data_IF_338907930541
#
_entry.id   IF_338907930541
#
_cell.length_a   1.000
_cell.length_b   1.000
_cell.length_c   1.000
_cell.angle_alpha   90.00
_cell.angle_beta   90.00
_cell.angle_gamma   90.00
#
_symmetry.space_group_name_H-M   'P 1'
#
loop_
_entity.id
_entity.type
_entity.pdbx_description
1 polymer ?
#
# COMPACT_ATOMS: atom_id res chain seq x y z
N UNK A 1 9.85 34.70 4.68
CA UNK A 1 9.14 33.37 4.73
C UNK A 1 9.14 33.21 3.56
N UNK A 2 10.15 31.91 2.84
CA UNK A 2 9.89 31.99 1.77
C UNK A 2 9.01 31.05 1.30
N UNK A 3 7.74 31.12 0.40
CA UNK A 3 7.13 30.26 0.19
C UNK A 3 7.13 29.16 -0.79
N UNK A 4 7.34 28.27 -0.58
CA UNK A 4 7.90 27.02 -2.15
C UNK A 4 6.26 26.55 -2.21
N UNK A 5 6.58 27.08 -3.60
CA UNK A 5 5.25 26.43 -4.17
C UNK A 5 5.93 24.99 -5.11
N UNK A 6 5.84 24.05 -4.64
CA UNK A 6 5.63 22.77 -5.35
C UNK A 6 4.79 22.41 -6.38
N UNK A 7 5.79 22.01 -7.62
CA UNK A 7 5.45 21.68 -8.79
C UNK A 7 4.67 20.50 -8.89
N UNK A 8 3.69 20.08 -9.85
CA UNK A 8 2.72 19.31 -10.07
C UNK A 8 3.44 17.98 -10.50
N UNK A 9 4.89 17.91 -10.51
CA UNK A 9 5.92 16.85 -10.77
C UNK A 9 6.93 17.01 -10.19
N UNK A 10 7.45 16.12 -9.29
CA UNK A 10 8.33 16.61 -8.22
C UNK A 10 9.57 15.07 -8.47
N UNK A 11 10.60 15.75 -8.67
CA UNK A 11 11.88 15.24 -8.40
C UNK A 11 12.30 14.16 -7.08
N UNK A 12 13.01 13.60 -7.20
CA UNK A 12 13.13 12.82 -5.89
C UNK A 12 13.85 13.54 -4.83
N UNK A 13 14.70 14.58 -4.75
CA UNK A 13 14.60 15.80 -4.37
C UNK A 13 13.78 16.35 -3.23
N UNK A 14 12.87 16.54 -4.25
CA UNK A 14 11.97 17.31 -3.98
C UNK A 14 10.88 16.42 -2.75
N UNK A 15 10.59 15.19 -3.51
CA UNK A 15 9.71 14.53 -2.89
C UNK A 15 10.60 14.13 -1.67
N UNK A 16 12.12 13.55 -1.49
CA UNK A 16 12.45 13.74 -0.13
C UNK A 16 12.04 15.09 0.96
N UNK A 17 12.01 16.07 0.16
CA UNK A 17 11.27 17.41 1.56
C UNK A 17 10.27 17.38 1.47
N UNK A 18 9.00 16.89 0.12
CA UNK A 18 7.76 17.05 1.19
C UNK A 18 7.54 15.43 2.08
N UNK A 19 7.99 14.46 1.87
CA UNK A 19 7.75 13.49 2.70
C UNK A 19 8.52 13.35 3.75
N UNK A 20 9.58 14.39 3.69
CA UNK A 20 10.51 14.13 4.84
C UNK A 20 11.39 13.05 5.34
N UNK A 21 11.67 12.27 4.61
CA UNK A 21 12.37 10.92 3.94
C UNK A 21 13.69 11.27 3.40
N UNK A 22 14.62 10.38 3.40
CA UNK A 22 16.16 10.32 2.93
C UNK A 22 15.66 9.58 1.68
N UNK A 23 16.49 10.30 0.65
CA UNK A 23 16.28 9.95 -1.17
C UNK A 23 16.73 8.41 -1.14
N UNK A 24 17.58 8.17 -0.51
CA UNK A 24 17.96 6.34 -0.40
C UNK A 24 16.44 5.72 -0.59
N UNK A 25 15.82 6.28 0.23
CA UNK A 25 14.65 5.26 1.31
C UNK A 25 13.94 5.77 0.04
N UNK A 26 13.50 6.61 -0.29
CA UNK A 26 12.41 7.23 -1.30
C UNK A 26 12.29 6.18 -3.07
N UNK A 27 13.99 6.38 -3.12
CA UNK A 27 14.24 5.66 -4.33
C UNK A 27 14.09 3.59 -4.54
N UNK A 28 14.61 3.51 -3.72
CA UNK A 28 14.39 2.20 -2.68
C UNK A 28 12.93 1.54 -2.98
N UNK A 29 12.07 2.63 -2.56
CA UNK A 29 10.77 2.67 -2.50
C UNK A 29 9.79 2.66 -4.27
N UNK A 30 10.15 3.48 -4.90
CA UNK A 30 10.05 4.16 -6.20
C UNK A 30 10.49 2.25 -6.99
N UNK A 31 11.82 2.19 -6.37
CA UNK A 31 11.94 0.99 -7.58
C UNK A 31 11.05 -0.51 -6.65
N UNK A 32 11.00 -0.66 -5.55
CA UNK A 32 9.74 -1.69 -5.02
C UNK A 32 8.45 -1.67 -5.27
N UNK A 33 8.19 -0.30 -6.47
CA UNK A 33 6.78 0.28 -6.99
C UNK A 33 5.74 0.26 -5.48
N UNK A 34 6.55 0.41 -4.40
CA UNK A 34 5.68 0.82 -3.06
C UNK A 34 5.56 2.56 -3.27
N UNK A 35 6.16 2.72 -3.98
CA UNK A 35 5.63 4.72 -3.96
C UNK A 35 5.35 4.99 -5.00
N UNK A 36 3.91 5.56 -5.83
CA UNK A 36 4.10 5.97 -6.89
C UNK A 36 5.05 7.07 -7.55
N UNK A 37 5.85 6.69 -8.75
CA UNK A 37 6.64 6.66 -9.26
C UNK A 37 7.18 6.37 -10.77
N UNK A 38 7.47 7.35 -11.89
CA UNK A 38 8.07 7.16 -13.11
C UNK A 38 9.50 7.25 -12.80
N UNK A 39 10.50 6.42 -13.50
CA UNK A 39 12.14 6.42 -14.30
C UNK A 39 11.40 7.19 -15.55
N UNK A 40 12.27 8.20 -16.21
CA UNK A 40 12.51 8.76 -17.22
C UNK A 40 13.95 9.02 -17.47
N UNK A 41 14.52 8.39 -18.53
CA UNK A 41 15.70 8.91 -19.16
C UNK A 41 16.77 8.60 -17.79
N UNK A 42 16.40 7.65 -16.91
CA UNK A 42 17.62 7.50 -15.47
C UNK A 42 16.93 8.74 -14.39
N UNK A 43 16.14 9.64 -14.99
CA UNK A 43 15.24 10.68 -13.50
C UNK A 43 14.36 9.81 -12.99
N UNK A 44 14.02 10.17 -11.64
CA UNK A 44 12.55 9.86 -11.30
C UNK A 44 11.54 11.33 -11.21
N UNK A 45 10.03 10.82 -11.24
CA UNK A 45 9.20 12.07 -11.57
C UNK A 45 8.31 10.89 -10.91
N UNK A 46 7.59 12.37 -10.03
CA UNK A 46 6.65 11.90 -9.14
C UNK A 46 5.63 12.81 -9.13
N UNK A 47 4.42 12.37 -9.30
CA UNK A 47 2.66 13.58 -9.28
C UNK A 47 2.77 13.36 -8.11
N UNK A 48 3.16 14.84 -7.50
CA UNK A 48 2.15 15.36 -6.32
C UNK A 48 1.01 14.89 -6.11
N UNK A 49 0.35 14.37 -7.06
CA UNK A 49 -1.30 14.39 -7.02
C UNK A 49 -1.33 12.72 -6.53
N UNK A 50 -0.56 11.93 -7.44
CA UNK A 50 -0.31 10.76 -7.00
C UNK A 50 0.22 10.05 -5.55
N UNK A 51 1.05 10.73 -5.26
CA UNK A 51 1.84 10.86 -3.73
C UNK A 51 0.86 11.14 -3.11
N UNK A 52 -0.44 12.36 -2.94
CA UNK A 52 -1.13 12.41 -2.29
C UNK A 52 -2.26 11.47 -1.93
N UNK A 53 -2.47 10.97 -2.62
CA UNK A 53 -3.30 9.84 -2.92
C UNK A 53 -2.87 8.63 -2.22
N UNK A 54 -1.86 8.46 -2.64
CA UNK A 54 -1.47 6.90 -1.60
C UNK A 54 -0.72 7.36 -0.42
N UNK A 55 -0.69 8.63 0.25
CA UNK A 55 -0.63 9.07 1.67
C UNK A 55 -2.11 8.69 2.08
N UNK A 56 -3.19 9.36 1.83
CA UNK A 56 -4.76 8.95 1.87
C UNK A 56 -4.84 7.40 1.84
N UNK A 57 -4.26 6.77 0.53
CA UNK A 57 -4.75 5.19 0.83
C UNK A 57 -4.77 4.40 1.66
N UNK A 58 -5.81 4.30 2.41
CA UNK A 58 -5.93 3.00 3.29
C UNK A 58 -4.80 1.68 3.44
N UNK A 59 -4.49 1.57 4.26
CA UNK A 59 -3.78 0.25 3.98
C UNK A 59 -4.47 -0.80 3.94
N UNK A 60 -4.48 -1.91 3.03
CA UNK A 60 -4.96 -2.67 2.20
C UNK A 60 -6.07 -3.75 3.51
N UNK A 61 -4.66 -3.50 5.19
CA UNK A 61 -5.00 -3.93 5.93
C UNK A 61 -6.59 -3.40 6.73
N UNK A 62 -6.30 -2.23 6.92
CA UNK A 62 -7.20 -1.08 7.47
C UNK A 62 -8.62 -1.52 7.02
N UNK A 63 -9.15 -1.80 5.28
CA UNK A 63 -10.30 -2.08 4.47
C UNK A 63 -10.34 -3.10 5.07
N UNK A 64 -9.78 -4.48 4.66
CA UNK A 64 -10.50 -5.93 5.24
C UNK A 64 -10.45 -5.65 6.82
N UNK A 65 -10.27 -4.69 7.68
CA UNK A 65 -10.36 -4.72 9.13
C UNK A 65 -11.90 -3.82 9.49
N UNK A 66 -12.32 -3.06 8.45
CA UNK A 66 -13.39 -2.13 8.25
C UNK A 66 -14.33 -2.95 7.81
N UNK A 67 -14.39 -3.99 7.00
CA UNK A 67 -15.04 -5.11 6.13
C UNK A 67 -15.39 -6.07 7.53
N UNK A 68 -14.45 -6.62 8.16
CA UNK A 68 -14.36 -7.71 9.36
C UNK A 68 -15.56 -7.08 10.13
N UNK A 69 -16.89 -7.90 10.05
CA UNK A 69 -17.88 -8.00 10.71
C UNK A 69 -19.08 -7.27 9.53
N UNK A 70 -19.20 -7.32 8.38
CA UNK A 70 -19.93 -6.79 7.56
C UNK A 70 -20.54 -8.15 7.19
N UNK A 71 -19.46 -9.13 7.18
CA UNK A 71 -20.06 -10.63 6.45
C UNK A 71 -19.89 -11.63 7.42
N UNK A 72 -20.45 -11.26 9.14
CA UNK A 72 -20.43 -12.04 10.38
C UNK A 72 -21.98 -12.89 10.07
N UNK A 73 -22.86 -12.48 9.54
CA UNK A 73 -23.71 -13.26 9.57
C UNK A 73 -24.08 -13.65 8.09
N UNK A 74 -22.84 -13.99 7.33
CA UNK A 74 -22.85 -14.82 5.74
C UNK A 74 -23.01 -16.51 6.31
N UNK A 75 -23.63 -17.08 7.00
CA UNK A 75 -23.23 -18.50 7.20
C UNK A 75 -22.70 -19.70 5.68
N UNK A 76 -22.68 -18.94 4.44
CA UNK A 76 -22.15 -19.23 3.64
C UNK A 76 -20.33 -19.61 3.24
N UNK A 77 -19.90 -18.73 4.37
CA UNK A 77 -18.21 -18.48 3.92
C UNK A 77 -17.63 -19.28 4.94
N UNK A 78 -18.60 -19.95 6.41
CA UNK A 78 -17.81 -21.02 7.14
C UNK A 78 -17.65 -22.16 6.15
N UNK A 79 -18.70 -22.76 5.26
CA UNK A 79 -18.67 -23.42 4.25
C UNK A 79 -18.02 -23.51 3.07
N UNK A 80 -17.69 -22.25 2.50
CA UNK A 80 -16.93 -21.64 1.88
C UNK A 80 -15.12 -22.01 1.97
N UNK A 81 -15.07 -21.61 3.64
CA UNK A 81 -13.70 -21.86 4.36
C UNK A 81 -13.35 -22.62 4.46
N UNK A 82 -14.09 -23.97 4.65
CA UNK A 82 -13.94 -25.77 5.46
C UNK A 82 -13.30 -25.96 3.52
N UNK A 83 -14.15 -25.61 2.49
CA UNK A 83 -14.03 -26.49 1.02
C UNK A 83 -12.43 -25.89 0.61
N UNK A 84 -12.14 -24.16 1.01
CA UNK A 84 -10.59 -23.71 0.84
C UNK A 84 -9.79 -24.59 1.89
N UNK A 85 -9.75 -24.88 2.94
CA UNK A 85 -8.83 -25.68 3.37
C UNK A 85 -8.66 -27.18 2.85
N UNK A 86 -9.70 -28.22 2.75
CA UNK A 86 -9.54 -29.39 2.11
C UNK A 86 -9.36 -29.39 1.03
N UNK A 87 -9.16 -28.41 -0.05
CA UNK A 87 -8.47 -28.37 -1.51
C UNK A 87 -6.91 -27.84 -1.48
N UNK A 88 -6.64 -27.18 -0.01
CA UNK A 88 -5.35 -27.22 0.08
C UNK A 88 -4.61 -27.74 1.03
N UNK A 89 -5.20 -29.22 1.57
CA UNK A 89 -4.52 -30.21 2.38
C UNK A 89 -4.15 -29.84 3.52
N UNK A 90 -4.97 -28.93 4.49
CA UNK A 90 -4.70 -28.14 5.30
C UNK A 90 -6.28 -28.29 6.53
N UNK A 91 -5.73 -28.68 7.92
CA UNK A 91 -6.68 -28.33 8.18
C UNK A 91 -6.82 -27.11 8.92
N UNK A 92 -7.96 -26.96 9.46
CA UNK A 92 -8.54 -25.36 9.93
C UNK A 92 -7.85 -25.53 11.25
N UNK A 93 -7.80 -26.35 12.16
CA UNK A 93 -7.81 -26.51 13.67
C UNK A 93 -5.72 -26.84 12.88
N UNK A 94 -4.99 -26.42 13.53
CA UNK A 94 -3.60 -27.10 14.36
C UNK A 94 -4.18 -27.22 15.56
N UNK A 95 -4.29 -28.60 15.70
CA UNK A 95 -4.31 -29.21 17.05
C UNK A 95 -2.81 -29.24 17.89
N UNK A 96 -1.67 -28.44 17.40
CA UNK A 96 -0.68 -27.87 18.83
C UNK A 96 -0.76 -27.22 19.61
N UNK A 97 -1.40 -27.81 20.73
CA UNK A 97 -1.53 -26.87 22.19
C UNK A 97 -0.84 -28.09 22.64
#
# INVERSE_FOLDING_TARGET
MKQVILPEVLTLEEVSEYLRLPMETLQRQALQGKLPGRQIENEWRFLKVAIDDWLRAQNSRSTLLQQAGAFADDTSLAQLRTSIYEARGRSEVDESL
#
